data_IF_635136117237
#
_entry.id   IF_635136117237
#
_cell.length_a   1.000
_cell.length_b   1.000
_cell.length_c   1.000
_cell.angle_alpha   90.00
_cell.angle_beta   90.00
_cell.angle_gamma   90.00
#
_symmetry.space_group_name_H-M   'P 1'
#
loop_
_entity.id
_entity.type
_entity.pdbx_description
1 polymer ?
#
# COMPACT_ATOMS: atom_id res chain seq x y z
N UNK A 1 -2.98 9.31 -26.98
CA UNK A 1 -4.17 9.40 -27.06
C UNK A 1 -4.26 8.54 -28.16
N UNK A 2 -4.25 7.19 -28.36
CA UNK A 2 -4.98 6.65 -29.34
C UNK A 2 -5.97 5.16 -29.41
N UNK A 3 -5.78 4.75 -27.58
CA UNK A 3 -6.65 4.13 -27.14
C UNK A 3 -8.19 4.92 -26.93
N UNK A 4 -8.86 6.16 -27.21
CA UNK A 4 -10.07 6.60 -26.70
C UNK A 4 -11.39 6.49 -27.79
N UNK A 5 -10.35 6.02 -29.24
CA UNK A 5 -11.25 5.93 -30.05
C UNK A 5 -12.15 4.47 -30.23
N UNK A 6 -11.33 3.61 -29.23
CA UNK A 6 -12.17 2.37 -30.18
C UNK A 6 -13.24 1.73 -29.16
N UNK A 7 -14.08 2.31 -28.00
CA UNK A 7 -14.90 2.14 -27.71
C UNK A 7 -14.67 0.65 -26.56
N UNK A 8 -13.61 0.68 -26.60
CA UNK A 8 -13.28 -1.10 -25.64
C UNK A 8 -12.86 -0.68 -24.78
N UNK A 9 -13.37 0.40 -23.65
CA UNK A 9 -13.24 0.83 -22.34
C UNK A 9 -13.59 -0.60 -21.48
N UNK A 10 -13.24 -1.91 -21.66
CA UNK A 10 -14.28 -2.91 -20.79
C UNK A 10 -13.80 -4.17 -20.40
N UNK A 11 -12.48 -3.83 -20.77
CA UNK A 11 -10.99 -5.10 -20.60
C UNK A 11 -10.38 -5.22 -19.13
N UNK A 12 -11.03 -4.98 -17.92
CA UNK A 12 -10.75 -5.01 -16.84
C UNK A 12 -9.23 -5.17 -16.67
N UNK A 13 -8.37 -5.59 -17.31
CA UNK A 13 -7.11 -5.93 -17.48
C UNK A 13 -6.76 -4.82 -17.81
N UNK A 14 -6.61 -3.87 -19.01
CA UNK A 14 -6.21 -2.92 -19.27
C UNK A 14 -6.20 -1.85 -17.68
N UNK A 15 -7.48 -1.63 -17.71
CA UNK A 15 -8.24 -0.84 -16.25
C UNK A 15 -6.93 -1.31 -15.07
N UNK A 16 -6.62 -2.37 -14.69
CA UNK A 16 -5.70 -3.23 -13.66
C UNK A 16 -4.63 -2.85 -13.49
N UNK A 17 -4.11 -2.22 -14.49
CA UNK A 17 -2.88 -2.15 -15.35
C UNK A 17 -2.97 -0.36 -15.19
N UNK A 18 -3.42 0.57 -15.54
CA UNK A 18 -3.82 1.98 -15.28
C UNK A 18 -3.79 2.15 -13.86
N UNK A 19 -4.79 1.25 -13.22
CA UNK A 19 -4.76 1.54 -11.71
C UNK A 19 -3.28 1.43 -10.83
N UNK A 20 -3.10 0.20 -10.87
CA UNK A 20 -1.36 -0.58 -10.92
C UNK A 20 -0.29 0.92 -10.74
N UNK A 21 -0.37 1.33 -12.37
CA UNK A 21 0.55 2.26 -12.16
C UNK A 21 0.50 3.42 -11.64
N UNK A 22 -0.80 3.72 -11.36
CA UNK A 22 -1.69 5.09 -10.63
C UNK A 22 -1.08 5.11 -9.06
N UNK A 23 -1.15 3.96 -8.77
CA UNK A 23 -1.49 3.51 -7.27
C UNK A 23 0.33 3.50 -6.69
N UNK A 24 1.01 3.09 -7.50
CA UNK A 24 2.71 3.04 -7.68
C UNK A 24 3.01 4.70 -7.55
N UNK A 25 2.65 5.35 -8.96
CA UNK A 25 2.82 6.82 -8.63
C UNK A 25 2.52 7.63 -7.74
N UNK A 26 0.97 7.73 -6.78
CA UNK A 26 0.69 8.13 -5.56
C UNK A 26 1.67 7.74 -4.50
N UNK A 27 1.95 6.39 -4.19
CA UNK A 27 2.74 5.79 -3.24
C UNK A 27 4.28 6.45 -3.29
N UNK A 28 4.74 6.54 -4.38
CA UNK A 28 6.35 6.95 -4.30
C UNK A 28 6.20 8.84 -3.95
N UNK A 29 4.99 9.30 -4.56
CA UNK A 29 4.62 10.88 -4.48
C UNK A 29 4.14 11.04 -2.56
N UNK A 30 4.09 10.21 -2.14
CA UNK A 30 3.40 10.36 -1.16
C UNK A 30 4.81 10.13 -0.10
N UNK A 31 5.33 8.80 -0.32
CA UNK A 31 6.69 8.32 0.22
C UNK A 31 7.83 9.26 0.13
N UNK A 32 8.00 10.03 -0.72
CA UNK A 32 9.15 11.04 -0.59
C UNK A 32 8.86 12.68 0.16
N UNK A 33 7.36 12.69 0.43
CA UNK A 33 6.85 13.29 1.39
C UNK A 33 6.57 13.53 2.95
N UNK A 34 7.27 11.77 3.19
CA UNK A 34 6.66 11.45 4.57
C UNK A 34 8.19 11.30 5.16
N UNK A 35 8.00 11.95 6.54
CA UNK A 35 9.39 11.62 7.69
C UNK A 35 10.05 10.04 7.23
N UNK A 36 10.83 9.73 7.93
CA UNK A 36 11.62 8.90 7.50
C UNK A 36 11.02 7.60 8.60
N UNK A 37 10.61 7.88 9.60
CA UNK A 37 10.05 7.13 10.94
C UNK A 37 8.84 6.76 10.43
N UNK A 38 7.66 7.32 9.10
CA UNK A 38 6.62 6.60 9.31
C UNK A 38 6.62 6.08 7.50
N UNK A 39 7.91 5.89 6.92
CA UNK A 39 8.11 4.60 6.21
C UNK A 39 7.88 3.62 6.41
N UNK A 40 7.96 3.24 7.45
CA UNK A 40 7.38 2.03 8.17
C UNK A 40 5.93 1.43 8.01
N UNK A 41 5.03 2.48 7.66
CA UNK A 41 3.74 1.76 7.04
C UNK A 41 3.91 2.21 5.65
N UNK A 42 4.89 2.33 5.15
CA UNK A 42 4.44 2.05 3.39
C UNK A 42 3.94 1.03 2.41
N UNK A 43 4.39 -0.03 3.62
CA UNK A 43 3.92 -1.55 3.39
C UNK A 43 2.04 -1.55 3.16
N UNK A 44 1.76 -1.48 4.52
CA UNK A 44 0.30 -1.32 4.88
C UNK A 44 -0.66 -0.56 3.98
N UNK A 45 0.22 0.84 3.68
CA UNK A 45 -0.02 2.12 3.05
C UNK A 45 -0.59 1.62 1.47
N UNK A 46 0.48 1.12 0.92
CA UNK A 46 0.42 0.71 -0.69
C UNK A 46 -0.41 -0.60 -0.79
N UNK A 47 -1.03 -1.62 0.32
CA UNK A 47 -1.88 -2.43 0.32
C UNK A 47 -3.60 -2.11 0.55
N UNK A 48 -3.16 -0.73 0.76
CA UNK A 48 -4.55 -0.13 0.82
C UNK A 48 -4.95 0.51 -0.21
N UNK A 49 -3.45 1.00 -0.69
CA UNK A 49 -3.72 1.89 -2.11
C UNK A 49 -4.31 0.73 -3.15
N UNK A 50 -3.63 -0.03 -3.34
CA UNK A 50 -4.62 -1.23 -3.81
C UNK A 50 -5.89 -2.16 -4.05
N UNK A 51 -6.21 -2.08 -2.61
CA UNK A 51 -7.54 -2.43 -2.59
C UNK A 51 -8.64 -1.27 -3.01
N UNK A 52 -8.04 -0.02 -2.80
CA UNK A 52 -8.82 0.97 -2.79
C UNK A 52 -9.36 1.53 -4.74
N UNK A 53 -7.91 0.61 -5.51
CA UNK A 53 -8.25 0.40 -6.72
C UNK A 53 -9.02 -0.88 -7.33
N UNK A 54 -8.56 -1.78 -6.79
CA UNK A 54 -9.17 -2.97 -6.76
C UNK A 54 -10.79 -2.57 -6.83
N UNK A 55 -11.68 -2.00 -5.22
CA UNK A 55 -12.74 -1.30 -5.56
C UNK A 55 -13.52 -0.86 -6.30
N UNK A 56 -12.76 0.19 -7.09
CA UNK A 56 -12.78 0.67 -8.17
C UNK A 56 -12.55 0.14 -9.80
N UNK A 57 -12.34 -0.80 -10.22
CA UNK A 57 -12.46 -2.35 -10.80
C UNK A 57 -13.45 -3.13 -10.51
N UNK A 58 -13.34 -3.80 -9.57
CA UNK A 58 -14.63 -4.58 -9.25
C UNK A 58 -15.79 -4.26 -8.16
N UNK A 59 -16.25 -3.16 -7.57
CA UNK A 59 -16.65 -2.74 -6.71
C UNK A 59 -16.24 -3.24 -5.12
N UNK A 60 -17.63 -3.33 -4.36
CA UNK A 60 -17.65 -3.87 -2.90
C UNK A 60 -17.49 -5.36 -3.11
N UNK A 61 -16.83 -6.12 -3.94
CA UNK A 61 -16.63 -7.73 -4.43
C UNK A 61 -15.85 -8.23 -3.62
N UNK A 62 -15.22 -8.11 -2.35
CA UNK A 62 -14.07 -8.46 -2.12
C UNK A 62 -14.88 -9.09 -0.21
N UNK A 63 -13.89 -10.13 0.28
CA UNK A 63 -14.16 -10.97 1.49
C UNK A 63 -13.83 -10.10 2.52
N UNK A 64 -14.75 -10.18 3.36
CA UNK A 64 -14.31 -9.51 4.98
C UNK A 64 -12.68 -9.91 5.10
N UNK A 65 -12.36 -10.92 4.97
CA UNK A 65 -11.46 -11.65 5.22
C UNK A 65 -9.95 -10.44 4.93
N UNK A 66 -10.43 -10.21 3.88
CA UNK A 66 -9.17 -9.08 3.11
C UNK A 66 -9.03 -7.87 4.07
N UNK A 67 -10.23 -7.00 4.21
CA UNK A 67 -10.23 -5.99 4.94
C UNK A 67 -9.48 -6.59 6.59
N UNK A 68 -9.65 -7.91 7.41
CA UNK A 68 -9.17 -8.23 8.26
C UNK A 68 -7.86 -8.39 8.20
N UNK A 69 -7.42 -8.82 7.37
CA UNK A 69 -5.88 -9.11 7.13
C UNK A 69 -5.16 -7.84 6.86
N UNK A 70 -5.44 -7.05 6.65
CA UNK A 70 -5.34 -5.36 6.28
C UNK A 70 -5.11 -4.60 7.30
N UNK A 71 -6.35 -4.82 8.67
CA UNK A 71 -6.19 -4.24 9.58
C UNK A 71 -5.15 -4.84 10.75
N UNK A 72 -4.89 -6.38 10.38
CA UNK A 72 -4.12 -7.04 11.19
C UNK A 72 -2.61 -6.77 10.98
N UNK A 73 -2.19 -6.34 9.36
CA UNK A 73 -0.70 -5.80 8.71
C UNK A 73 -0.91 -4.20 9.83
N UNK A 74 -1.85 -3.14 9.73
CA UNK A 74 -2.01 -1.72 9.98
C UNK A 74 -1.64 -2.50 11.67
N UNK A 75 -1.96 -2.94 12.39
CA UNK A 75 -1.97 -3.59 13.47
C UNK A 75 -0.45 -3.86 14.27
N UNK A 76 -0.19 -4.59 13.47
CA UNK A 76 2.08 -5.55 13.63
C UNK A 76 2.41 -4.19 13.33
N UNK A 77 2.15 -3.56 12.43
CA UNK A 77 3.61 -2.28 11.75
C UNK A 77 3.22 -1.06 13.36
N UNK A 78 1.87 -0.71 13.38
CA UNK A 78 1.57 -0.28 14.46
C UNK A 78 2.20 -0.62 15.89
N UNK A 79 1.66 -2.01 16.51
CA UNK A 79 3.02 -2.35 17.58
C UNK A 79 4.05 -2.40 17.53
N UNK A 80 4.88 -2.54 16.19
CA UNK A 80 5.91 -2.79 15.78
C UNK A 80 7.22 -1.32 16.29
N UNK A 81 5.99 -0.05 15.83
CA UNK A 81 6.29 1.46 15.55
C UNK A 81 6.08 1.56 17.20
N UNK A 82 5.41 1.14 17.78
CA UNK A 82 5.21 1.78 19.42
C UNK A 82 6.32 0.99 20.09
N UNK A 83 6.81 -0.43 19.79
CA UNK A 83 7.86 -1.13 20.74
C UNK A 83 9.28 -0.58 20.14
N UNK A 84 9.11 0.45 19.10
CA UNK A 84 10.46 0.96 18.87
C UNK A 84 11.70 1.60 19.48
N UNK A 85 10.84 2.13 20.60
CA UNK A 85 11.19 3.33 22.15
C UNK A 85 11.91 2.12 23.20
N UNK A 86 10.84 0.75 23.25
CA UNK A 86 11.16 -0.09 24.15
C UNK A 86 12.12 -1.28 24.15
N UNK A 87 13.35 -1.18 24.13
CA UNK A 87 14.20 -1.87 23.74
C UNK A 87 14.80 -3.35 23.78
N UNK A 88 13.59 -4.17 23.95
CA UNK A 88 13.52 -5.66 23.58
C UNK A 88 12.91 -6.02 22.23
N UNK A 89 12.58 -4.54 21.51
CA UNK A 89 12.02 -5.15 19.82
C UNK A 89 12.44 -3.99 18.82
N UNK A 90 13.83 -2.82 19.44
CA UNK A 90 14.53 -1.95 19.14
C UNK A 90 15.31 -2.44 17.78
N UNK A 91 16.11 -3.59 17.83
CA UNK A 91 17.08 -3.86 17.07
C UNK A 91 15.96 -4.75 15.69
N UNK A 92 14.96 -5.25 15.75
CA UNK A 92 13.94 -5.47 15.08
C UNK A 92 13.29 -4.68 13.99
N UNK A 93 12.67 -3.82 15.16
CA UNK A 93 12.31 -2.65 14.59
C UNK A 93 13.16 -1.87 13.61
N UNK A 94 14.93 -1.80 13.81
CA UNK A 94 15.64 -0.64 13.48
C UNK A 94 15.69 -1.73 12.22
N UNK A 95 15.87 -2.88 12.12
CA UNK A 95 16.12 -3.47 11.03
C UNK A 95 15.03 -3.15 9.88
N UNK A 96 13.58 -3.53 9.88
CA UNK A 96 13.02 -3.18 9.46
C UNK A 96 12.68 -1.99 8.72
N UNK A 97 12.89 -0.67 9.29
CA UNK A 97 13.09 0.27 9.47
C UNK A 97 13.91 0.99 8.60
N UNK A 98 15.28 0.31 8.83
CA UNK A 98 16.71 0.41 8.15
C UNK A 98 16.01 -0.27 6.42
N UNK A 99 15.56 -1.76 6.46
CA UNK A 99 14.97 -2.19 4.95
C UNK A 99 14.12 -1.14 4.26
N UNK A 100 13.13 -0.72 4.98
CA UNK A 100 11.80 0.22 4.48
C UNK A 100 12.93 1.59 4.10
N UNK A 101 13.60 2.21 5.01
CA UNK A 101 14.72 3.10 4.59
C UNK A 101 15.14 3.46 3.22
N UNK A 102 15.86 2.38 2.55
CA UNK A 102 16.43 2.12 1.18
C UNK A 102 15.45 1.47 0.09
N UNK A 103 13.93 2.05 -0.06
CA UNK A 103 13.35 1.29 -1.39
C UNK A 103 13.70 2.00 -2.63
#
# INVERSE_FOLDING_TARGET
MILFWKGKFLDKTILAILIGESTLGIFYLIENKVKEELKLFGLPFLLTLILIGYTFIEGFNYSFNIVYFLVLIWGLFFIIYSFKDNGKLENIARKLVECCKRW
#
